data_IF_618994336502
#
_entry.id   IF_618994336502
#
_cell.length_a   1.000
_cell.length_b   1.000
_cell.length_c   1.000
_cell.angle_alpha   90.00
_cell.angle_beta   90.00
_cell.angle_gamma   90.00
#
_symmetry.space_group_name_H-M   'P 1'
#
loop_
_entity.id
_entity.type
_entity.pdbx_description
1 polymer ?
#
# COMPACT_ATOMS: atom_id res chain seq x y z
N UNK A 1 12.68 -9.19 16.29
CA UNK A 1 11.93 -8.44 16.06
C UNK A 1 10.22 -8.58 15.92
N UNK A 2 9.08 -7.45 16.24
CA UNK A 2 7.36 -8.20 16.08
C UNK A 2 7.87 -8.06 14.25
N UNK A 3 6.81 -8.87 13.91
CA UNK A 3 5.92 -8.34 12.18
C UNK A 3 4.92 -6.68 12.38
N UNK A 4 5.05 -6.15 10.98
CA UNK A 4 4.54 -5.11 11.19
C UNK A 4 4.07 -4.71 9.62
N UNK A 5 2.58 -5.21 9.61
CA UNK A 5 1.68 -4.77 8.20
C UNK A 5 1.71 -3.36 8.02
N UNK A 6 2.10 -3.05 6.61
CA UNK A 6 1.73 -1.49 6.27
C UNK A 6 1.03 -1.32 5.62
N UNK A 7 -0.17 -0.83 5.69
CA UNK A 7 -1.26 -0.41 4.40
C UNK A 7 -0.49 0.87 3.41
N UNK A 8 0.20 -0.28 1.93
CA UNK A 8 0.18 0.16 1.37
C UNK A 8 -0.65 1.11 -0.05
N UNK A 9 -0.36 2.13 -0.01
CA UNK A 9 -1.56 2.92 -1.19
C UNK A 9 -0.58 2.93 -2.79
N UNK A 10 0.40 2.66 -2.71
CA UNK A 10 1.21 3.02 -3.87
C UNK A 10 1.82 4.08 -3.63
N UNK A 11 1.32 5.13 -2.79
CA UNK A 11 1.91 6.74 -2.98
C UNK A 11 3.75 6.49 -1.76
N UNK A 12 3.90 7.64 -2.16
CA UNK A 12 5.58 7.81 -1.60
C UNK A 12 5.70 7.56 0.24
N UNK A 13 4.46 8.28 0.84
CA UNK A 13 4.32 7.89 2.40
C UNK A 13 4.51 6.79 2.96
N UNK A 14 3.69 5.66 2.25
CA UNK A 14 3.70 4.22 2.74
C UNK A 14 4.54 3.45 2.28
N UNK A 15 5.11 4.14 1.36
CA UNK A 15 6.65 3.33 0.43
C UNK A 15 7.75 3.65 1.75
N UNK A 16 8.15 4.81 1.77
CA UNK A 16 9.30 5.31 2.62
C UNK A 16 8.74 4.98 4.14
N UNK A 17 7.58 4.72 4.86
CA UNK A 17 7.13 4.26 6.00
C UNK A 17 7.87 2.68 5.89
N UNK A 18 7.25 2.05 5.32
CA UNK A 18 7.59 0.60 4.85
C UNK A 18 9.22 -0.09 4.59
N UNK A 19 9.95 1.21 3.90
CA UNK A 19 11.63 1.01 4.03
C UNK A 19 12.19 1.72 5.36
N UNK A 20 11.92 2.36 6.20
CA UNK A 20 12.00 2.85 7.06
C UNK A 20 11.73 1.69 8.55
N UNK A 21 11.08 0.84 8.52
CA UNK A 21 11.17 -0.14 9.14
C UNK A 21 11.35 -1.38 9.01
N UNK A 22 11.96 -1.90 7.47
CA UNK A 22 12.81 -2.54 7.25
C UNK A 22 14.25 -2.46 6.83
N UNK A 23 14.47 -0.75 7.47
CA UNK A 23 16.03 -0.69 7.54
C UNK A 23 16.33 -0.84 9.28
N UNK A 24 15.50 -0.56 9.88
CA UNK A 24 15.38 -0.69 11.32
C UNK A 24 15.52 -2.10 11.94
N UNK A 25 15.25 -3.16 10.68
CA UNK A 25 14.81 -4.63 10.90
C UNK A 25 13.94 -5.06 11.14
N UNK A 26 12.50 -4.77 11.54
CA UNK A 26 11.28 -5.44 11.44
C UNK A 26 11.25 -6.47 10.12
N UNK A 27 10.39 -6.85 10.73
CA UNK A 27 9.63 -8.03 9.37
C UNK A 27 8.46 -7.57 8.85
N UNK A 28 8.48 -7.12 7.26
CA UNK A 28 7.81 -5.73 7.41
C UNK A 28 6.40 -6.58 5.99
N UNK A 29 5.33 -6.06 6.19
CA UNK A 29 4.73 -7.13 5.48
C UNK A 29 3.84 -5.66 4.40
N UNK A 30 3.30 -5.31 3.31
CA UNK A 30 2.83 -4.59 2.69
C UNK A 30 1.56 -4.86 2.32
N UNK A 31 0.33 -4.34 2.80
CA UNK A 31 -1.12 -4.45 2.32
C UNK A 31 -1.90 -3.61 1.09
N UNK A 32 -2.37 -4.15 0.69
CA UNK A 32 -3.43 -3.33 -0.59
C UNK A 32 -4.87 -3.02 -0.28
N UNK A 33 -5.42 -2.19 0.15
CA UNK A 33 -6.50 -2.32 0.92
C UNK A 33 -7.66 -1.46 -0.05
N UNK A 34 -8.81 -3.05 -0.51
CA UNK A 34 -9.31 -2.21 -1.71
C UNK A 34 -10.99 -1.81 -0.53
N UNK A 35 -10.84 -0.82 -0.47
CA UNK A 35 -12.46 0.08 0.36
C UNK A 35 -13.19 0.13 -0.59
N UNK A 36 -13.09 0.77 -1.81
CA UNK A 36 -14.40 1.40 -2.45
C UNK A 36 -14.19 0.47 -3.54
N UNK A 37 -14.91 -0.51 -3.83
CA UNK A 37 -15.05 -1.62 -4.87
C UNK A 37 -17.01 -2.08 -4.98
N UNK A 38 -17.50 -0.61 -5.23
CA UNK A 38 -19.13 -0.32 -5.96
C UNK A 38 -19.07 -0.09 -7.49
N UNK A 39 -19.28 -1.21 -8.50
CA UNK A 39 -19.72 -1.15 -9.76
C UNK A 39 -20.49 0.27 -10.07
N UNK A 40 -19.28 0.48 -11.07
CA UNK A 40 -19.73 2.02 -11.22
C UNK A 40 -18.99 3.09 -10.60
N UNK A 41 -18.51 3.34 -9.62
CA UNK A 41 -17.61 4.07 -9.21
C UNK A 41 -16.25 4.04 -8.87
N UNK A 42 -15.67 4.59 -10.31
CA UNK A 42 -14.34 3.89 -10.55
C UNK A 42 -13.56 5.57 -10.99
N UNK A 43 -14.34 6.86 -10.16
CA UNK A 43 -14.06 7.61 -10.03
C UNK A 43 -12.72 7.96 -9.91
N UNK A 44 -11.90 8.80 -10.83
CA UNK A 44 -10.55 9.42 -10.33
C UNK A 44 -10.64 10.07 -9.01
N UNK A 45 -9.56 9.39 -8.04
CA UNK A 45 -9.24 9.70 -7.14
C UNK A 45 -10.03 8.76 -5.72
N UNK A 46 -10.60 7.73 -5.99
CA UNK A 46 -11.02 6.36 -4.81
C UNK A 46 -9.72 5.55 -5.01
N UNK A 47 -9.42 5.27 -3.63
CA UNK A 47 -8.44 4.22 -3.27
C UNK A 47 -8.86 3.00 -3.84
N UNK A 48 -8.07 2.79 -4.80
CA UNK A 48 -7.96 1.58 -5.86
C UNK A 48 -8.23 1.23 -7.16
N UNK A 49 -7.59 2.55 -7.97
CA UNK A 49 -7.61 1.77 -9.57
C UNK A 49 -6.21 1.25 -9.83
N UNK A 50 -6.51 0.39 -11.18
CA UNK A 50 -5.50 -0.87 -11.05
C UNK A 50 -4.04 -0.05 -11.10
N UNK A 51 -4.81 1.01 -11.37
CA UNK A 51 -2.93 1.61 -11.38
C UNK A 51 -1.69 1.91 -9.54
N UNK A 52 -3.06 2.33 -8.93
CA UNK A 52 -2.55 2.63 -7.48
C UNK A 52 -2.00 0.97 -7.16
N UNK A 53 -2.96 -0.18 -7.49
CA UNK A 53 -2.55 -1.85 -7.10
C UNK A 53 -1.23 -2.19 -7.77
N UNK A 54 -0.95 -1.64 -8.72
CA UNK A 54 0.54 -2.08 -9.65
C UNK A 54 1.64 -1.08 -8.68
N UNK A 55 1.23 -0.06 -8.80
CA UNK A 55 2.15 0.91 -7.50
C UNK A 55 2.34 -0.18 -6.12
N UNK A 56 1.54 -0.05 -5.50
CA UNK A 56 1.64 -0.71 -3.92
C UNK A 56 2.21 -2.07 -4.27
N UNK A 57 1.91 -2.98 -5.53
CA UNK A 57 2.98 -4.53 -5.38
C UNK A 57 4.32 -3.90 -6.11
N UNK A 58 4.11 -2.74 -6.52
CA UNK A 58 5.92 -2.56 -6.90
C UNK A 58 6.31 -2.34 -6.21
N UNK A 59 6.12 -1.45 -4.70
CA UNK A 59 6.98 -0.62 -4.04
C UNK A 59 6.52 -1.48 -2.26
N UNK A 60 5.80 -2.88 -2.33
CA UNK A 60 6.27 -3.46 -1.07
C UNK A 60 6.85 -4.65 -1.18
#
# INVERSE_FOLDING_TARGET
MPAVVVAMSGGVDSSVAAALLKEQGYDVIGMMLRLWSEPGKEDSNRCCTPDSMAQARRVA
#
